data_IF_225137382676
#
_entry.id   IF_225137382676
#
_cell.length_a   1.000
_cell.length_b   1.000
_cell.length_c   1.000
_cell.angle_alpha   90.00
_cell.angle_beta   90.00
_cell.angle_gamma   90.00
#
_symmetry.space_group_name_H-M   'P 1'
#
loop_
_entity.id
_entity.type
_entity.pdbx_description
1 polymer ?
#
# COMPACT_ATOMS: atom_id res chain seq x y z
N UNK A 1 4.62 -40.86 -14.45
CA UNK A 1 4.30 -40.85 -13.63
C UNK A 1 5.20 -39.51 -12.94
N UNK A 2 5.03 -38.50 -12.71
CA UNK A 2 5.90 -37.51 -12.47
C UNK A 2 5.54 -36.96 -10.63
N UNK A 3 6.79 -37.32 -10.38
CA UNK A 3 6.96 -36.96 -8.50
C UNK A 3 6.65 -35.72 -8.18
N UNK A 4 5.95 -34.60 -8.14
CA UNK A 4 5.99 -33.32 -7.48
C UNK A 4 6.81 -33.88 -5.92
N UNK A 5 7.83 -33.62 -5.62
CA UNK A 5 8.40 -33.34 -4.46
C UNK A 5 7.38 -32.28 -3.56
N UNK A 6 7.11 -32.76 -2.63
CA UNK A 6 6.43 -32.09 -1.46
C UNK A 6 6.98 -31.11 -1.58
N UNK A 7 6.54 -29.36 -1.36
CA UNK A 7 6.69 -28.35 -0.64
C UNK A 7 7.01 -28.40 0.89
N UNK A 8 8.12 -29.19 1.53
CA UNK A 8 8.39 -28.95 2.97
C UNK A 8 8.33 -27.62 3.48
N UNK A 9 7.69 -26.95 4.05
CA UNK A 9 7.84 -26.16 4.91
C UNK A 9 9.11 -25.22 5.05
N UNK A 10 9.45 -24.04 4.77
CA UNK A 10 10.55 -23.07 4.69
C UNK A 10 11.04 -23.54 6.03
N UNK A 11 12.37 -24.14 6.34
CA UNK A 11 13.31 -24.02 7.41
C UNK A 11 13.47 -22.61 7.59
N UNK A 12 13.71 -22.01 8.74
CA UNK A 12 14.32 -20.89 9.00
C UNK A 12 15.53 -20.58 8.24
N UNK A 13 16.11 -21.28 7.30
CA UNK A 13 17.52 -20.99 6.93
C UNK A 13 17.31 -19.28 6.93
N UNK A 14 18.06 -18.92 7.78
CA UNK A 14 17.89 -17.56 8.09
C UNK A 14 18.67 -17.08 6.62
N UNK A 15 17.71 -15.93 6.15
CA UNK A 15 18.03 -15.02 4.75
C UNK A 15 19.17 -15.00 4.72
N UNK A 16 20.08 -14.45 5.50
CA UNK A 16 21.64 -14.31 5.76
C UNK A 16 21.99 -15.27 5.39
N UNK A 17 22.03 -16.32 6.29
CA UNK A 17 23.14 -17.58 5.68
C UNK A 17 22.97 -18.04 3.85
N UNK A 18 21.38 -17.95 3.48
CA UNK A 18 21.40 -18.00 2.20
C UNK A 18 22.27 -17.40 1.57
N UNK A 19 22.14 -15.88 1.58
CA UNK A 19 23.04 -14.83 0.97
C UNK A 19 24.48 -14.90 0.75
N UNK A 20 24.74 -16.01 1.90
CA UNK A 20 26.63 -16.23 2.26
C UNK A 20 27.15 -17.31 1.05
N UNK A 21 25.87 -18.05 0.83
CA UNK A 21 26.00 -19.07 -0.09
C UNK A 21 26.62 -18.40 -1.36
N UNK A 22 26.16 -17.04 -2.19
CA UNK A 22 25.98 -16.20 -3.50
C UNK A 22 27.23 -15.38 -3.09
N UNK A 23 27.59 -14.97 -1.98
CA UNK A 23 28.03 -13.74 -1.31
C UNK A 23 29.63 -13.55 -0.88
N UNK A 24 30.43 -13.62 -0.82
CA UNK A 24 31.40 -13.81 0.01
C UNK A 24 31.24 -12.65 1.31
N UNK A 25 31.52 -13.62 2.32
CA UNK A 25 31.31 -12.30 3.72
C UNK A 25 32.12 -11.62 3.97
N UNK A 26 33.00 -11.15 3.41
CA UNK A 26 33.66 -9.86 3.34
C UNK A 26 33.17 -9.07 2.37
N UNK A 27 32.38 -9.37 1.66
CA UNK A 27 31.80 -8.45 0.22
C UNK A 27 30.23 -8.17 0.85
N UNK A 28 29.78 -8.16 2.33
CA UNK A 28 28.63 -8.21 2.29
C UNK A 28 28.66 -7.62 3.76
N UNK A 29 27.90 -6.50 4.18
CA UNK A 29 27.48 -5.37 4.98
C UNK A 29 26.87 -6.66 6.57
N UNK A 30 27.64 -6.43 7.74
CA UNK A 30 27.50 -7.32 8.94
C UNK A 30 25.64 -6.99 9.20
N UNK A 31 25.11 -6.37 8.88
CA UNK A 31 23.90 -6.14 9.14
C UNK A 31 22.92 -7.30 8.69
N UNK A 32 23.62 -7.65 7.34
CA UNK A 32 22.59 -8.79 6.22
C UNK A 32 23.87 -10.15 7.00
N UNK A 33 24.63 -9.97 7.75
CA UNK A 33 25.29 -11.47 7.81
C UNK A 33 26.26 -11.67 7.29
N UNK A 34 27.23 -10.83 6.62
CA UNK A 34 28.61 -10.77 6.10
C UNK A 34 29.48 -10.12 7.68
N UNK A 35 30.68 -9.80 6.91
CA UNK A 35 31.97 -9.19 7.79
C UNK A 35 31.79 -8.00 7.44
N UNK A 36 31.72 -7.48 6.39
CA UNK A 36 31.86 -6.06 5.76
C UNK A 36 31.35 -4.91 6.85
N UNK A 37 32.11 -4.00 6.97
CA UNK A 37 31.47 -2.85 8.24
C UNK A 37 31.62 -1.79 6.97
N UNK A 38 31.39 -0.46 7.53
CA UNK A 38 32.09 0.87 6.62
C UNK A 38 33.34 1.42 7.41
N UNK A 39 33.97 2.51 6.94
CA UNK A 39 35.04 2.80 7.85
C UNK A 39 35.23 3.17 9.47
N UNK A 40 33.82 3.67 9.32
CA UNK A 40 33.46 4.09 10.62
C UNK A 40 32.77 3.20 11.71
N UNK A 41 32.69 1.52 10.99
CA UNK A 41 32.44 0.47 11.64
C UNK A 41 31.09 0.49 11.57
N UNK A 42 30.72 1.02 11.19
CA UNK A 42 28.50 0.83 10.73
C UNK A 42 28.69 -0.55 9.86
N UNK A 43 27.89 -1.42 11.09
CA UNK A 43 27.21 -2.54 10.21
C UNK A 43 26.75 -2.43 8.63
N UNK A 44 26.32 -1.74 8.26
CA UNK A 44 25.17 -1.65 7.51
C UNK A 44 25.66 -0.58 5.96
N UNK A 45 26.81 -0.17 6.30
CA UNK A 45 27.69 0.28 5.42
C UNK A 45 27.26 1.59 4.26
N UNK A 46 26.32 2.23 5.18
CA UNK A 46 25.98 3.70 4.65
C UNK A 46 26.72 4.02 3.32
N UNK A 47 28.11 4.09 3.64
CA UNK A 47 28.86 5.08 2.33
C UNK A 47 28.61 3.92 1.19
N UNK A 48 28.36 2.98 0.96
CA UNK A 48 28.34 1.82 -0.58
C UNK A 48 26.93 1.68 -0.53
N UNK A 49 25.74 1.88 0.86
CA UNK A 49 24.79 1.46 0.37
C UNK A 49 23.42 2.47 1.60
N UNK A 50 22.99 3.58 0.70
CA UNK A 50 22.01 4.44 0.94
C UNK A 50 21.20 3.66 1.39
N UNK A 51 20.36 4.12 2.81
CA UNK A 51 19.47 3.36 3.54
C UNK A 51 18.57 4.13 3.11
N UNK A 52 18.09 4.92 2.23
CA UNK A 52 16.79 6.18 2.01
C UNK A 52 16.81 7.20 2.83
N UNK A 53 15.71 7.09 3.01
CA UNK A 53 15.35 8.68 4.10
C UNK A 53 13.96 9.55 3.55
N UNK A 54 13.62 10.62 4.39
CA UNK A 54 12.26 11.71 4.09
C UNK A 54 13.31 12.79 2.95
N UNK A 55 12.67 12.52 2.15
CA UNK A 55 12.90 13.81 1.21
C UNK A 55 13.40 15.34 1.37
N UNK A 56 13.75 15.94 1.86
CA UNK A 56 13.97 17.53 2.13
C UNK A 56 12.56 17.85 0.93
N UNK A 57 11.76 19.01 1.62
CA UNK A 57 10.41 19.26 0.69
C UNK A 57 10.76 20.25 -0.22
N UNK A 58 12.74 20.83 0.01
CA UNK A 58 12.82 22.02 -0.94
C UNK A 58 13.34 20.67 -2.43
N UNK A 59 13.27 19.60 -2.61
CA UNK A 59 13.64 18.34 -3.46
C UNK A 59 12.26 18.28 -4.11
N UNK A 60 11.29 18.71 -3.43
CA UNK A 60 9.90 18.05 -4.51
C UNK A 60 9.93 18.71 -5.54
N UNK A 61 9.80 18.05 -7.01
CA UNK A 61 9.29 18.81 -8.28
C UNK A 61 7.70 19.42 -7.59
N UNK A 62 7.18 20.17 -8.38
CA UNK A 62 5.88 20.74 -8.59
C UNK A 62 5.07 19.52 -9.42
N UNK A 63 4.36 18.68 -8.73
CA UNK A 63 3.10 17.58 -9.22
C UNK A 63 2.54 18.82 -9.82
N UNK A 64 1.89 18.77 -11.06
CA UNK A 64 0.96 19.12 -11.59
C UNK A 64 -0.38 18.34 -11.19
N UNK A 65 -0.92 18.87 -9.99
CA UNK A 65 -2.14 18.51 -9.47
C UNK A 65 -3.51 18.51 -10.36
N UNK A 66 -2.94 19.10 -11.09
CA UNK A 66 -4.35 18.95 -12.62
C UNK A 66 -4.03 18.18 -13.88
N UNK A 67 -2.93 17.29 -13.59
CA UNK A 67 -3.05 15.89 -14.98
C UNK A 67 -4.06 15.21 -14.14
N UNK A 68 -5.55 14.80 -14.82
CA UNK A 68 -6.21 14.14 -14.27
C UNK A 68 -6.44 12.91 -15.43
N UNK A 69 -5.62 12.71 -16.73
CA UNK A 69 -5.64 11.91 -17.65
C UNK A 69 -5.97 10.31 -17.22
N UNK A 70 -5.69 10.23 -16.14
CA UNK A 70 -5.93 8.87 -15.55
C UNK A 70 -7.38 8.65 -14.25
N UNK A 71 -8.02 9.70 -14.78
CA UNK A 71 -9.19 9.75 -13.53
C UNK A 71 -10.41 9.36 -14.24
N UNK A 72 -11.62 8.82 -13.29
CA UNK A 72 -12.98 8.56 -13.97
C UNK A 72 -13.76 9.85 -13.38
N UNK A 73 -14.46 10.65 -14.43
CA UNK A 73 -15.15 11.50 -13.80
C UNK A 73 -16.75 11.16 -13.21
N UNK A 74 -17.18 11.97 -12.27
CA UNK A 74 -18.21 11.58 -11.96
C UNK A 74 -19.22 12.54 -11.28
N UNK A 75 -19.94 12.93 -11.41
CA UNK A 75 -21.01 14.23 -10.59
C UNK A 75 -22.03 13.76 -9.66
N UNK A 76 -21.53 14.00 -8.43
CA UNK A 76 -22.36 13.31 -7.23
C UNK A 76 -23.59 14.36 -7.07
N UNK A 77 -24.84 14.66 -6.98
CA UNK A 77 -25.81 15.52 -6.23
C UNK A 77 -25.44 15.87 -4.91
N UNK A 78 -26.18 17.27 -4.60
CA UNK A 78 -26.00 17.35 -3.04
C UNK A 78 -26.57 16.18 -2.27
N UNK A 79 -26.36 15.96 -1.32
CA UNK A 79 -26.59 15.16 -0.40
C UNK A 79 -26.99 13.65 -0.67
N UNK A 80 -26.75 13.21 -2.43
CA UNK A 80 -26.44 12.13 -2.75
C UNK A 80 -24.69 11.40 -2.37
N UNK A 81 -24.71 10.20 -2.78
CA UNK A 81 -23.24 9.65 -2.80
C UNK A 81 -23.14 8.52 -3.71
N UNK A 82 -22.35 8.55 -4.03
CA UNK A 82 -21.32 7.62 -5.10
C UNK A 82 -21.03 5.94 -4.40
N UNK A 83 -20.88 4.82 -5.05
CA UNK A 83 -20.59 3.71 -4.49
C UNK A 83 -19.71 2.70 -5.32
N UNK A 84 -18.62 2.42 -5.33
CA UNK A 84 -17.60 1.84 -6.11
C UNK A 84 -17.54 0.59 -5.63
N UNK A 85 -17.95 -0.76 -5.53
CA UNK A 85 -18.07 -2.01 -5.33
C UNK A 85 -16.64 -2.82 -6.15
N UNK A 86 -16.17 -3.15 -4.78
CA UNK A 86 -14.31 -3.84 -5.30
C UNK A 86 -14.69 -5.54 -4.62
N UNK A 87 -14.74 -6.36 -5.41
CA UNK A 87 -14.62 -7.49 -5.37
C UNK A 87 -12.79 -8.12 -4.91
N UNK A 88 -12.66 -8.79 -3.63
CA UNK A 88 -11.82 -8.84 -2.97
C UNK A 88 -11.60 -10.31 -3.20
N UNK A 89 -10.89 -10.76 -3.93
CA UNK A 89 -10.48 -12.44 -4.30
C UNK A 89 -9.32 -12.83 -3.68
N UNK A 90 -9.05 -12.13 -3.33
CA UNK A 90 -7.69 -12.90 -2.50
C UNK A 90 -7.57 -12.10 -0.88
N UNK A 91 -7.49 -12.73 -0.18
CA UNK A 91 -6.81 -12.54 1.41
C UNK A 91 -5.53 -11.62 1.57
N UNK A 92 -5.14 -10.29 2.32
CA UNK A 92 -4.79 -9.41 2.18
C UNK A 92 -4.43 -8.75 0.99
N UNK A 93 -5.32 -8.83 0.02
CA UNK A 93 -5.24 -7.31 -1.25
C UNK A 93 -5.68 -6.13 -0.88
N UNK A 94 -4.95 -5.25 -1.62
CA UNK A 94 -4.99 -3.89 -0.79
C UNK A 94 -5.47 -2.99 -2.17
N UNK A 95 -6.49 -2.24 -1.85
CA UNK A 95 -7.13 -1.47 -1.90
C UNK A 95 -6.65 -0.28 -2.22
N UNK A 96 -6.23 0.22 -3.33
CA UNK A 96 -5.72 1.69 -3.21
C UNK A 96 -6.85 2.78 -3.84
N UNK A 97 -6.53 3.89 -3.57
CA UNK A 97 -7.62 4.77 -4.21
C UNK A 97 -6.69 6.15 -4.43
N UNK A 98 -7.26 6.93 -5.39
CA UNK A 98 -6.72 8.43 -5.54
C UNK A 98 -8.11 9.20 -5.94
N UNK A 99 -8.36 10.19 -5.40
CA UNK A 99 -9.30 11.07 -6.31
C UNK A 99 -9.36 12.52 -5.68
N UNK A 100 -10.08 13.41 -6.58
CA UNK A 100 -9.54 14.76 -6.73
C UNK A 100 -11.68 15.31 -6.81
N UNK A 101 -12.21 16.33 -6.08
CA UNK A 101 -12.86 16.90 -6.31
C UNK A 101 -12.81 18.67 -7.00
N UNK A 102 -14.06 18.69 -7.09
CA UNK A 102 -14.18 20.24 -7.76
C UNK A 102 -14.78 20.98 -6.58
N UNK A 103 -13.79 22.38 -6.52
CA UNK A 103 -15.04 23.35 -5.58
C UNK A 103 -14.70 22.96 -3.88
N UNK A 104 -15.31 21.51 -3.63
CA UNK A 104 -15.78 21.63 -1.56
C UNK A 104 -15.09 20.57 -1.60
N UNK A 105 -15.35 20.02 -0.13
CA UNK A 105 -14.51 18.73 0.50
C UNK A 105 -15.68 17.47 0.34
N UNK A 106 -15.64 16.61 0.40
CA UNK A 106 -16.89 15.43 0.15
C UNK A 106 -16.49 14.74 1.49
N UNK A 107 -17.02 13.84 1.58
CA UNK A 107 -17.21 12.28 2.79
C UNK A 107 -16.95 11.21 2.06
N UNK A 108 -15.65 10.40 2.49
CA UNK A 108 -15.30 9.42 1.78
C UNK A 108 -15.31 8.33 3.39
N UNK A 109 -15.20 6.83 2.74
CA UNK A 109 -15.17 5.99 3.37
C UNK A 109 -15.01 4.60 2.73
N UNK A 110 -14.52 4.00 3.27
CA UNK A 110 -14.27 2.34 3.16
C UNK A 110 -15.30 1.15 3.90
N UNK A 111 -15.86 0.62 3.32
CA UNK A 111 -16.47 -0.48 4.42
C UNK A 111 -16.81 -1.86 3.68
N UNK A 112 -16.75 -3.10 4.34
CA UNK A 112 -16.84 -4.13 4.10
C UNK A 112 -18.32 -4.71 3.99
N UNK A 113 -19.05 -5.31 3.15
CA UNK A 113 -19.67 -5.71 3.35
C UNK A 113 -20.27 -7.11 4.44
N UNK A 114 -21.65 -7.28 4.66
CA UNK A 114 -21.51 -8.21 5.93
C UNK A 114 -22.38 -9.20 5.25
N UNK A 115 -23.33 -8.67 4.22
CA UNK A 115 -23.94 -9.95 3.31
C UNK A 115 -23.46 -9.93 2.11
N UNK A 116 -24.71 -10.92 1.41
CA UNK A 116 -24.42 -10.87 -0.30
C UNK A 116 -25.67 -9.39 -1.05
N UNK A 117 -26.29 -8.90 -0.34
CA UNK A 117 -27.00 -7.93 -1.10
C UNK A 117 -26.35 -6.59 -0.75
N UNK A 118 -27.08 -5.57 -1.72
CA UNK A 118 -26.84 -4.06 -1.30
C UNK A 118 -27.17 -3.34 -0.17
N UNK A 119 -26.04 -2.60 0.41
CA UNK A 119 -26.29 -2.27 1.96
C UNK A 119 -25.62 -0.85 1.73
N UNK A 120 -26.51 -0.35 3.01
CA UNK A 120 -26.38 1.05 3.56
C UNK A 120 -25.10 0.96 4.47
N UNK A 121 -24.31 2.42 3.94
CA UNK A 121 -22.65 2.04 4.67
C UNK A 121 -23.07 2.03 6.32
N UNK A 122 -24.09 2.61 6.81
CA UNK A 122 -24.11 1.97 8.64
C UNK A 122 -24.38 0.43 9.15
N UNK A 123 -24.84 -0.55 8.18
CA UNK A 123 -25.05 -1.72 8.08
C UNK A 123 -24.54 -2.77 7.88
N UNK A 124 -22.98 -1.70 7.29
CA UNK A 124 -21.48 -2.72 6.93
C UNK A 124 -20.34 -2.47 8.33
N UNK A 125 -19.32 -3.11 7.84
CA UNK A 125 -18.64 -2.96 8.87
C UNK A 125 -17.13 -2.10 8.25
N UNK A 126 -17.13 -0.72 9.04
CA UNK A 126 -16.32 0.11 8.80
C UNK A 126 -14.92 -0.24 8.56
N UNK A 127 -14.10 -0.38 7.06
CA UNK A 127 -12.20 -0.40 7.26
C UNK A 127 -11.85 0.88 7.54
N UNK A 128 -12.36 1.97 6.79
CA UNK A 128 -11.94 3.58 6.67
C UNK A 128 -13.42 4.19 7.64
N UNK A 129 -13.49 4.67 8.93
CA UNK A 129 -14.57 5.45 8.97
C UNK A 129 -14.76 6.22 7.85
N UNK A 130 -16.26 7.29 7.61
CA UNK A 130 -16.02 8.16 6.97
C UNK A 130 -16.03 9.53 7.47
N UNK A 131 -15.01 10.32 6.82
CA UNK A 131 -14.51 11.10 6.79
C UNK A 131 -14.60 12.46 6.34
N UNK A 132 -14.59 13.80 6.14
CA UNK A 132 -14.64 14.73 5.37
C UNK A 132 -13.08 15.20 4.60
N UNK A 133 -12.90 15.17 4.01
CA UNK A 133 -11.64 15.13 2.82
C UNK A 133 -11.20 16.08 2.32
N UNK A 134 -10.51 17.84 2.29
CA UNK A 134 -10.20 18.84 1.25
C UNK A 134 -9.67 18.56 -0.62
N UNK A 135 -10.43 17.40 -0.74
CA UNK A 135 -9.67 16.71 -2.11
C UNK A 135 -9.30 18.03 -3.35
N UNK A 136 -10.40 19.04 -2.99
CA UNK A 136 -10.46 20.10 -4.18
C UNK A 136 -9.13 20.99 -3.97
N UNK A 137 -8.22 20.70 -2.94
CA UNK A 137 -6.84 21.59 -2.72
C UNK A 137 -5.56 21.08 -3.34
N UNK A 138 -5.79 19.21 -2.96
CA UNK A 138 -4.62 17.93 -3.12
C UNK A 138 -5.29 16.55 -3.61
N UNK A 139 -5.33 16.07 -4.40
CA UNK A 139 -5.91 14.81 -4.59
C UNK A 139 -5.74 14.03 -3.29
N UNK A 140 -6.73 13.49 -3.11
CA UNK A 140 -6.64 12.34 -1.65
C UNK A 140 -6.40 11.34 -2.66
N UNK A 141 -5.30 10.34 -1.58
CA UNK A 141 -5.24 9.14 -1.93
C UNK A 141 -4.75 8.54 -0.65
N UNK A 142 -4.66 6.88 -0.88
CA UNK A 142 -4.32 6.66 0.29
C UNK A 142 -4.31 4.51 -0.12
N UNK A 143 -4.89 3.68 0.91
CA UNK A 143 -4.97 2.31 0.69
C UNK A 143 -5.43 1.67 2.06
N UNK A 144 -5.72 0.47 1.89
CA UNK A 144 -6.32 -0.70 2.82
C UNK A 144 -6.09 -1.72 2.96
N UNK A 145 -5.74 -2.31 3.50
CA UNK A 145 -5.55 -3.59 3.54
C UNK A 145 -6.67 -4.95 3.72
N UNK A 146 -6.91 -5.35 3.00
CA UNK A 146 -8.43 -5.94 2.96
C UNK A 146 -8.11 -7.59 3.60
N UNK A 147 -8.06 -8.21 4.84
CA UNK A 147 -7.63 -9.06 5.33
C UNK A 147 -8.27 -10.74 4.63
N UNK A 148 -9.78 -10.40 4.43
CA UNK A 148 -10.48 -11.31 3.98
C UNK A 148 -11.37 -10.96 2.60
N UNK A 149 -11.48 -11.96 2.13
CA UNK A 149 -12.76 -12.18 0.67
C UNK A 149 -13.66 -11.19 1.05
N UNK A 150 -14.44 -11.07 0.21
CA UNK A 150 -15.75 -10.29 -0.17
C UNK A 150 -15.68 -9.57 -0.91
N UNK A 151 -16.67 -8.33 -0.68
CA UNK A 151 -16.82 -6.95 -1.19
C UNK A 151 -16.53 -5.80 -0.27
N UNK A 152 -15.66 -4.94 -1.04
CA UNK A 152 -15.32 -4.04 -0.19
C UNK A 152 -16.44 -2.94 -1.05
N UNK A 153 -16.74 -1.48 -0.29
CA UNK A 153 -17.07 -0.52 -1.16
C UNK A 153 -16.69 0.99 -0.35
N UNK A 154 -16.74 1.76 -1.26
CA UNK A 154 -15.61 3.12 -1.08
C UNK A 154 -16.97 4.16 -1.43
N UNK A 155 -17.15 4.83 -0.45
CA UNK A 155 -18.32 5.89 -1.11
C UNK A 155 -17.96 7.22 -1.10
#
# INVERSE_FOLDING_TARGET
>A
MINFRSEQGHDQASYKETLLEYIDADQLPKHWGGNCVDEDGDPRCPSKISPGGDVPPSCYAQNDLNDLSGFTEVSIGRGSSHQLEIPISLPGSIITWQFKTDGFDIGFGVYKRTCDQRQKARDMEAVLELGRVNSHMVPEDGSVQCLHTGTCELF
#
